data_IF_333514009559
#
_entry.id   IF_333514009559
#
_cell.length_a   1.000
_cell.length_b   1.000
_cell.length_c   1.000
_cell.angle_alpha   90.00
_cell.angle_beta   90.00
_cell.angle_gamma   90.00
#
_symmetry.space_group_name_H-M   'P 1'
#
loop_
_entity.id
_entity.type
_entity.pdbx_description
1 polymer ?
#
# COMPACT_ATOMS: atom_id res chain seq x y z
N UNK A 1 -25.09 0.13 3.20
CA UNK A 1 -25.17 -1.34 4.05
C UNK A 1 -24.47 -0.41 5.74
N UNK A 2 -24.69 -1.96 6.81
CA UNK A 2 -24.52 -1.63 7.85
C UNK A 2 -23.75 -2.69 8.02
N UNK A 3 -21.70 -2.17 8.38
CA UNK A 3 -21.12 -3.28 9.48
C UNK A 3 -20.93 -2.62 10.45
N UNK A 4 -20.30 -3.62 11.26
CA UNK A 4 -19.42 -3.38 12.96
C UNK A 4 -18.43 -3.04 12.65
N UNK A 5 -18.45 -1.55 13.39
CA UNK A 5 -16.64 -1.48 13.65
C UNK A 5 -16.03 -2.30 14.53
N UNK A 6 -14.81 -2.38 14.49
CA UNK A 6 -14.54 -3.37 16.09
C UNK A 6 -12.77 -2.82 16.12
N UNK A 7 -12.38 -3.89 16.68
CA UNK A 7 -11.03 -3.73 16.71
C UNK A 7 -10.12 -4.81 16.04
N UNK A 8 -8.99 -4.17 15.23
CA UNK A 8 -8.50 -4.95 14.37
C UNK A 8 -6.74 -4.84 14.68
N UNK A 9 -6.20 -6.10 15.67
CA UNK A 9 -5.01 -5.50 16.19
C UNK A 9 -4.86 -4.46 16.78
N UNK A 10 -4.10 -3.11 16.90
CA UNK A 10 -3.85 -1.63 17.22
C UNK A 10 -4.85 -1.36 16.60
N UNK A 11 -5.81 -1.24 15.86
CA UNK A 11 -6.43 -0.41 14.99
C UNK A 11 -7.72 -0.39 14.94
N UNK A 12 -8.76 0.29 14.29
CA UNK A 12 -10.24 0.21 14.38
C UNK A 12 -10.27 -0.49 12.88
N UNK A 13 -11.08 -1.16 12.36
CA UNK A 13 -11.40 -1.96 11.34
C UNK A 13 -12.83 -2.16 11.04
N UNK A 14 -13.12 -2.18 9.94
CA UNK A 14 -14.43 -3.04 9.70
C UNK A 14 -14.33 -4.13 8.04
N UNK A 15 -15.50 -4.99 8.42
CA UNK A 15 -15.31 -6.16 7.74
C UNK A 15 -15.98 -5.43 6.20
N UNK A 16 -15.50 -5.64 4.95
CA UNK A 16 -16.39 -5.16 3.90
C UNK A 16 -17.00 -6.85 3.26
N UNK A 17 -18.10 -6.42 2.99
CA UNK A 17 -18.81 -7.84 2.64
C UNK A 17 -18.15 -8.22 0.98
N UNK A 18 -17.88 -9.41 0.58
CA UNK A 18 -17.45 -10.01 -0.57
C UNK A 18 -18.35 -9.38 -1.73
N UNK A 19 -20.11 -9.25 -1.52
CA UNK A 19 -20.83 -8.67 -2.65
C UNK A 19 -20.21 -7.37 -3.39
N UNK A 20 -19.67 -6.37 -2.02
CA UNK A 20 -19.42 -4.94 -2.57
C UNK A 20 -17.83 -4.89 -2.86
N UNK A 21 -17.05 -6.11 -2.80
CA UNK A 21 -15.87 -6.43 -3.19
C UNK A 21 -16.18 -6.32 -4.86
N UNK A 22 -17.01 -7.44 -5.19
CA UNK A 22 -16.70 -8.05 -6.27
C UNK A 22 -17.43 -6.57 -6.93
N UNK A 23 -18.88 -5.83 -6.47
CA UNK A 23 -19.66 -5.05 -7.40
C UNK A 23 -19.03 -3.75 -7.38
N UNK A 24 -17.45 -3.31 -6.87
CA UNK A 24 -16.96 -2.32 -6.66
C UNK A 24 -15.56 -2.34 -6.98
N UNK A 25 -14.98 -3.59 -7.18
CA UNK A 25 -13.91 -4.21 -7.88
C UNK A 25 -12.59 -3.78 -6.86
N UNK A 26 -12.94 -3.80 -5.59
CA UNK A 26 -11.69 -4.03 -4.84
C UNK A 26 -10.94 -5.33 -4.91
N UNK A 27 -9.58 -4.48 -4.85
CA UNK A 27 -8.33 -5.60 -4.79
C UNK A 27 -8.00 -5.48 -3.77
N UNK A 28 -7.20 -6.41 -2.86
CA UNK A 28 -6.48 -7.22 -2.06
C UNK A 28 -5.21 -6.62 -1.96
N UNK A 29 -4.43 -5.68 -1.37
CA UNK A 29 -2.75 -5.06 -0.67
C UNK A 29 -3.18 -3.35 -1.56
N UNK A 30 -4.38 -3.29 -2.06
CA UNK A 30 -4.23 -1.52 -3.21
C UNK A 30 -4.79 -0.88 -1.99
N UNK A 31 -4.11 0.24 -2.11
CA UNK A 31 -4.61 1.36 -0.45
C UNK A 31 -5.82 2.23 -1.15
N UNK A 32 -7.04 2.60 -0.11
CA UNK A 32 -7.80 3.47 -1.08
C UNK A 32 -7.62 5.18 0.08
N UNK A 33 -8.08 5.86 -0.40
CA UNK A 33 -8.14 7.06 0.40
C UNK A 33 -9.35 7.38 1.29
N UNK A 34 -9.19 7.53 2.25
CA UNK A 34 -10.44 7.87 3.14
C UNK A 34 -10.94 9.02 3.64
N UNK A 35 -11.97 9.65 3.10
CA UNK A 35 -12.38 10.62 2.80
C UNK A 35 -13.43 11.10 3.89
N UNK A 36 -13.33 12.14 4.84
CA UNK A 36 -14.72 12.52 5.85
C UNK A 36 -15.87 13.45 5.01
N UNK A 37 -16.65 12.89 4.38
CA UNK A 37 -17.62 14.19 4.28
C UNK A 37 -18.54 15.47 5.00
N UNK A 38 -18.79 16.35 4.22
CA UNK A 38 -19.25 16.96 5.24
C UNK A 38 -20.42 16.70 5.97
N UNK A 39 -21.59 15.70 5.40
CA UNK A 39 -22.40 15.04 6.53
C UNK A 39 -22.14 13.77 7.08
N UNK A 40 -21.01 14.02 7.45
CA UNK A 40 -20.15 12.57 8.52
C UNK A 40 -20.57 11.13 7.36
N UNK A 41 -20.41 11.48 6.43
CA UNK A 41 -19.97 10.13 5.53
C UNK A 41 -18.57 9.52 5.48
N UNK A 42 -18.39 8.31 5.21
CA UNK A 42 -16.59 8.02 5.10
C UNK A 42 -16.91 7.68 3.23
N UNK A 43 -15.86 8.05 2.50
CA UNK A 43 -15.56 7.76 1.25
C UNK A 43 -14.46 6.95 1.06
N UNK A 44 -14.54 5.57 0.78
CA UNK A 44 -13.03 5.52 -0.13
C UNK A 44 -12.61 5.14 -1.49
N UNK A 45 -11.88 5.85 -1.68
CA UNK A 45 -11.57 6.24 -2.96
C UNK A 45 -9.71 5.29 -3.37
N UNK A 46 -10.20 4.89 -4.80
CA UNK A 46 -8.62 3.76 -4.95
C UNK A 46 -7.60 5.44 -5.07
N UNK A 47 -6.58 4.73 -4.26
CA UNK A 47 -5.60 5.99 -4.43
C UNK A 47 -4.69 5.93 -5.77
N UNK A 48 -5.20 6.61 -6.84
CA UNK A 48 -4.63 7.05 -8.45
C UNK A 48 -3.30 7.04 -8.12
N UNK A 49 -2.34 7.14 -7.35
CA UNK A 49 -0.48 6.71 -7.16
C UNK A 49 -0.50 5.99 -6.21
N UNK A 50 0.02 4.77 -6.22
CA UNK A 50 0.41 3.59 -5.19
C UNK A 50 1.62 4.95 -4.66
N UNK A 51 1.16 4.44 -3.59
CA UNK A 51 1.90 4.77 -1.81
C UNK A 51 3.47 4.35 -1.91
N UNK A 52 4.24 4.96 -2.57
CA UNK A 52 5.82 5.10 -2.81
C UNK A 52 6.11 4.70 -4.10
N UNK A 53 5.45 4.77 -5.06
CA UNK A 53 6.74 4.50 -6.33
C UNK A 53 7.99 5.60 -6.37
N UNK A 54 8.98 5.56 -5.84
CA UNK A 54 10.06 6.30 -6.52
C UNK A 54 9.78 7.09 -7.66
N UNK A 55 9.89 8.37 -8.12
CA UNK A 55 10.08 9.14 -9.42
C UNK A 55 11.14 8.31 -10.19
N UNK A 56 11.66 6.76 -10.24
CA UNK A 56 12.68 6.62 -10.70
C UNK A 56 12.40 6.04 -11.91
N UNK A 57 12.87 6.44 -13.27
CA UNK A 57 13.07 6.07 -14.35
C UNK A 57 14.27 4.77 -14.51
N UNK A 58 13.31 3.84 -14.95
CA UNK A 58 14.01 2.39 -15.87
C UNK A 58 15.75 2.82 -15.48
N UNK A 59 16.40 3.70 -16.45
CA UNK A 59 17.85 4.35 -16.43
C UNK A 59 18.40 4.68 -15.28
N UNK A 60 17.62 5.00 -14.35
CA UNK A 60 17.74 5.61 -12.72
C UNK A 60 17.78 4.12 -11.85
N UNK A 61 17.06 2.90 -11.98
CA UNK A 61 16.90 1.81 -11.77
C UNK A 61 18.35 0.68 -11.81
N UNK A 62 18.73 1.22 -13.13
CA UNK A 62 19.51 0.25 -13.78
C UNK A 62 20.97 1.11 -13.52
N UNK A 63 20.85 2.36 -13.19
CA UNK A 63 22.64 3.14 -13.28
C UNK A 63 23.30 2.94 -12.15
N UNK A 64 22.63 1.70 -10.75
CA UNK A 64 23.17 1.32 -9.29
C UNK A 64 23.74 -0.51 -9.97
N UNK A 65 23.42 -0.74 -11.54
CA UNK A 65 23.71 -2.53 -11.61
C UNK A 65 25.19 -2.41 -12.20
N UNK A 66 26.35 -3.09 -12.11
CA UNK A 66 27.47 -3.77 -11.88
C UNK A 66 27.67 -3.70 -13.44
N UNK A 67 28.72 -3.30 -14.33
CA UNK A 67 28.91 -3.45 -15.86
C UNK A 67 28.98 -5.24 -15.94
N UNK A 68 28.95 -5.84 -15.54
CA UNK A 68 29.15 -7.61 -15.21
C UNK A 68 27.79 -8.38 -15.68
N UNK A 69 28.24 -9.80 -15.40
CA UNK A 69 27.15 -10.69 -15.07
C UNK A 69 26.53 -10.71 -13.37
N UNK A 70 25.56 -10.73 -13.03
CA UNK A 70 25.37 -10.09 -11.83
C UNK A 70 25.59 -11.31 -11.16
N UNK A 71 26.23 -11.42 -9.74
CA UNK A 71 26.82 -12.25 -9.03
C UNK A 71 25.65 -12.05 -7.78
N UNK A 72 25.53 -13.10 -7.38
CA UNK A 72 24.77 -13.53 -6.03
C UNK A 72 25.27 -12.17 -4.85
N UNK A 73 26.29 -11.80 -4.65
CA UNK A 73 26.83 -10.59 -4.16
C UNK A 73 26.54 -9.58 -4.43
N UNK A 74 26.56 -9.33 -5.40
CA UNK A 74 25.94 -8.18 -5.93
C UNK A 74 24.50 -7.82 -6.05
N UNK A 75 23.62 -8.29 -4.79
CA UNK A 75 22.63 -8.32 -4.47
C UNK A 75 22.55 -7.99 -3.20
N UNK A 76 22.14 -6.51 -2.80
CA UNK A 76 22.15 -6.03 -1.20
C UNK A 76 21.20 -7.14 -0.48
N UNK A 77 22.07 -7.62 0.63
CA UNK A 77 21.39 -7.69 1.53
C UNK A 77 19.94 -7.20 1.97
N UNK A 78 18.67 -8.07 1.71
CA UNK A 78 17.65 -7.50 2.22
C UNK A 78 17.84 -6.88 3.65
N UNK A 79 17.47 -5.30 3.67
CA UNK A 79 17.24 -4.62 4.79
C UNK A 79 16.01 -4.17 5.15
N UNK A 80 15.30 -4.73 6.10
CA UNK A 80 13.87 -4.29 5.70
C UNK A 80 14.03 -2.60 6.21
N UNK A 81 13.14 -1.97 5.69
CA UNK A 81 13.18 -0.83 5.49
C UNK A 81 12.60 -0.43 7.03
N UNK A 82 12.98 -0.99 8.31
CA UNK A 82 12.00 -0.59 9.15
C UNK A 82 11.60 0.98 9.16
N UNK A 83 10.50 1.05 9.35
CA UNK A 83 10.00 2.67 10.41
C UNK A 83 10.62 2.43 11.20
N UNK A 84 12.27 2.97 11.26
CA UNK A 84 12.09 3.57 13.18
C UNK A 84 11.32 4.43 13.45
N UNK A 85 10.04 3.75 14.07
CA UNK A 85 9.23 5.00 15.16
C UNK A 85 10.40 4.35 16.22
N UNK A 86 11.01 5.52 16.74
CA UNK A 86 11.65 5.71 17.87
C UNK A 86 10.01 6.25 18.59
N UNK A 87 10.68 4.41 20.11
CA UNK A 87 9.96 4.40 21.15
C UNK A 87 10.60 4.05 22.10
#
# INVERSE_FOLDING_TARGET
MRVKLGKHGNSLGFVVPASVVREEALEAGQEYELTVAANGGFHLLPVERPVWRPDLSIDELLAGLPEGPLKYEDIPEYRPVGRELDW
#
